data_IF_299594700596
#
_entry.id   IF_299594700596
#
_cell.length_a   1.000
_cell.length_b   1.000
_cell.length_c   1.000
_cell.angle_alpha   90.00
_cell.angle_beta   90.00
_cell.angle_gamma   90.00
#
_symmetry.space_group_name_H-M   'P 1'
#
loop_
_entity.id
_entity.type
_entity.pdbx_description
1 polymer ?
#
# COMPACT_ATOMS: atom_id res chain seq x y z
N UNK A 1 -27.87 0.19 -32.39
CA UNK A 1 -26.79 0.06 -31.73
C UNK A 1 -25.37 -0.22 -31.75
N UNK A 2 -24.53 0.95 -31.82
CA UNK A 2 -23.15 0.93 -32.20
C UNK A 2 -22.41 0.58 -31.28
N UNK A 3 -21.88 -0.90 -31.19
CA UNK A 3 -20.72 -1.66 -30.47
C UNK A 3 -19.48 -1.13 -30.55
N UNK A 4 -19.32 0.34 -28.65
CA UNK A 4 -18.41 0.40 -28.93
C UNK A 4 -16.91 -0.78 -28.74
N UNK A 5 -16.22 -1.06 -29.83
CA UNK A 5 -15.38 -1.92 -29.54
C UNK A 5 -13.91 -1.48 -29.13
N UNK A 6 -13.95 -1.20 -27.82
CA UNK A 6 -12.80 -1.23 -27.21
C UNK A 6 -13.11 -1.51 -25.79
N UNK A 7 -13.28 -2.04 -25.01
CA UNK A 7 -13.54 -2.40 -23.36
C UNK A 7 -12.05 -2.36 -23.30
N UNK A 8 -11.58 -1.21 -22.26
CA UNK A 8 -10.16 -1.49 -21.48
C UNK A 8 -10.41 -2.56 -20.54
N UNK A 9 -9.54 -3.71 -19.84
CA UNK A 9 -9.39 -4.19 -18.96
C UNK A 9 -8.09 -3.92 -18.22
N UNK A 10 -8.66 -4.17 -16.61
CA UNK A 10 -7.79 -3.93 -15.94
C UNK A 10 -7.61 -5.15 -15.44
N UNK A 11 -6.91 -5.22 -14.24
CA UNK A 11 -6.76 -5.95 -13.33
C UNK A 11 -5.99 -6.02 -11.61
N UNK A 12 -6.07 -6.67 -11.37
CA UNK A 12 -4.90 -7.22 -10.01
C UNK A 12 -4.30 -8.26 -9.93
N UNK A 13 -3.08 -8.64 -9.76
CA UNK A 13 -2.71 -10.21 -9.58
C UNK A 13 -1.90 -9.86 -8.13
N UNK A 14 -1.61 -11.40 -7.54
CA UNK A 14 -1.12 -11.71 -6.38
C UNK A 14 -2.13 -12.76 -5.96
N UNK A 15 -1.31 -13.23 -4.63
CA UNK A 15 -1.64 -14.28 -3.71
C UNK A 15 -1.27 -14.76 -2.40
N UNK A 16 -2.62 -14.34 -1.60
CA UNK A 16 -4.00 -14.74 -2.00
C UNK A 16 -4.43 -13.80 -2.24
N UNK A 17 -5.34 -13.21 -3.21
CA UNK A 17 -5.73 -11.96 -3.86
C UNK A 17 -7.91 -12.08 -3.79
N UNK A 18 -8.11 -12.92 -2.82
CA UNK A 18 -9.56 -13.15 -3.13
C UNK A 18 -10.51 -12.64 -2.88
N UNK A 19 -9.95 -11.71 -1.59
CA UNK A 19 -10.49 -10.87 -0.64
C UNK A 19 -9.70 -9.32 -0.78
N UNK A 20 -9.07 -8.74 -2.30
CA UNK A 20 -9.14 -7.55 -3.10
C UNK A 20 -10.50 -7.21 -2.60
N UNK A 21 -10.67 -5.41 -2.15
CA UNK A 21 -11.45 -4.64 -2.58
C UNK A 21 -11.27 -3.89 -3.85
N UNK A 22 -9.96 -4.02 -4.39
CA UNK A 22 -9.44 -3.32 -5.61
C UNK A 22 -10.78 -3.21 -6.69
N UNK A 23 -11.63 -4.49 -6.61
CA UNK A 23 -12.13 -4.62 -7.78
C UNK A 23 -13.76 -3.95 -8.16
N UNK A 24 -13.65 -3.82 -6.52
CA UNK A 24 -15.13 -3.49 -6.32
C UNK A 24 -14.88 -1.17 -6.58
N UNK A 25 -13.68 -0.64 -5.97
CA UNK A 25 -13.19 0.60 -6.05
C UNK A 25 -12.88 0.60 -7.37
N UNK A 26 -12.41 0.31 -8.11
CA UNK A 26 -11.92 0.45 -9.40
C UNK A 26 -13.21 0.52 -10.25
N UNK A 27 -14.09 -0.85 -10.80
CA UNK A 27 -15.26 -0.33 -11.12
C UNK A 27 -16.65 0.44 -11.18
N UNK A 28 -16.55 0.60 -9.86
CA UNK A 28 -17.38 1.92 -9.22
C UNK A 28 -16.93 3.39 -9.65
N UNK A 29 -14.85 3.33 -9.64
CA UNK A 29 -14.46 4.87 -10.81
C UNK A 29 -14.72 4.70 -12.17
N UNK A 30 -15.31 3.61 -13.16
CA UNK A 30 -15.41 3.58 -14.39
C UNK A 30 -16.64 3.54 -14.82
N UNK A 31 -17.47 3.52 -14.05
CA UNK A 31 -19.09 3.22 -13.53
C UNK A 31 -19.37 4.87 -13.48
N UNK A 32 -18.43 5.72 -12.72
CA UNK A 32 -19.01 6.88 -12.16
C UNK A 32 -18.28 7.76 -13.55
N UNK A 33 -17.64 7.66 -13.69
CA UNK A 33 -17.39 7.70 -15.08
C UNK A 33 -17.55 7.33 -16.82
N UNK A 34 -19.00 6.65 -16.23
CA UNK A 34 -18.88 6.18 -18.03
C UNK A 34 -18.11 5.37 -18.98
N UNK A 35 -16.94 4.90 -18.35
CA UNK A 35 -15.95 4.68 -18.70
C UNK A 35 -16.27 2.34 -19.35
N UNK A 36 -16.46 2.01 -20.41
CA UNK A 36 -16.69 0.99 -21.39
C UNK A 36 -15.36 0.32 -20.57
N UNK A 37 -15.33 0.29 -19.28
CA UNK A 37 -13.88 -0.38 -18.63
C UNK A 37 -14.33 -1.96 -17.61
N UNK A 38 -13.36 -2.42 -17.29
CA UNK A 38 -13.78 -3.41 -16.42
C UNK A 38 -12.49 -3.86 -15.59
N UNK A 39 -12.61 -3.55 -13.97
CA UNK A 39 -11.29 -4.30 -13.22
C UNK A 39 -11.49 -5.92 -12.87
N UNK A 40 -10.72 -6.95 -13.03
CA UNK A 40 -10.67 -8.07 -12.28
C UNK A 40 -10.03 -8.48 -11.35
N UNK A 41 -9.99 -9.41 -10.87
CA UNK A 41 -8.48 -10.09 -9.70
C UNK A 41 -8.01 -11.03 -10.36
N UNK A 42 -7.13 -11.94 -10.61
CA UNK A 42 -6.24 -12.79 -10.75
C UNK A 42 -5.44 -13.62 -9.82
N UNK A 43 -5.65 -14.36 -9.45
CA UNK A 43 -4.14 -15.37 -8.73
C UNK A 43 -3.09 -15.51 -9.29
N UNK A 44 -2.44 -14.93 -8.91
CA UNK A 44 -0.97 -15.66 -9.24
C UNK A 44 -0.29 -16.01 -8.44
N UNK A 45 0.39 -17.49 -8.47
CA UNK A 45 1.39 -17.88 -7.22
C UNK A 45 2.82 -17.47 -7.77
N UNK A 46 3.37 -17.80 -6.55
CA UNK A 46 4.92 -17.55 -6.72
C UNK A 46 5.35 -18.40 -7.77
N UNK A 47 6.41 -18.45 -8.83
CA UNK A 47 6.49 -18.99 -9.57
C UNK A 47 6.28 -18.70 -10.99
N UNK A 48 4.72 -17.83 -11.17
CA UNK A 48 3.96 -18.31 -12.25
C UNK A 48 4.05 -16.53 -12.49
N UNK A 49 4.75 -16.03 -11.99
CA UNK A 49 4.73 -14.22 -11.92
C UNK A 49 4.78 -13.89 -13.45
N UNK A 50 6.22 -14.72 -14.18
CA UNK A 50 7.08 -14.14 -15.51
C UNK A 50 5.73 -14.72 -16.52
N UNK A 51 5.47 -15.74 -16.95
CA UNK A 51 4.36 -15.96 -17.31
C UNK A 51 2.89 -15.31 -17.36
N UNK A 52 2.77 -15.22 -16.19
CA UNK A 52 1.36 -14.67 -15.90
C UNK A 52 1.70 -13.09 -16.71
N UNK A 53 2.81 -12.23 -16.17
CA UNK A 53 2.95 -10.66 -16.60
C UNK A 53 3.25 -10.99 -18.26
N UNK A 54 3.47 -11.94 -18.80
CA UNK A 54 3.55 -12.03 -20.58
C UNK A 54 2.13 -12.38 -21.12
N UNK A 55 1.42 -13.34 -20.38
CA UNK A 55 0.26 -13.65 -20.64
C UNK A 55 -1.01 -12.16 -20.70
N UNK A 56 -0.59 -11.54 -19.68
CA UNK A 56 -1.12 -10.16 -19.61
C UNK A 56 -0.84 -8.96 -20.88
N UNK A 57 -0.06 -8.72 -21.09
CA UNK A 57 1.00 -7.97 -22.10
C UNK A 57 0.15 -8.56 -23.80
N UNK A 58 -0.05 -10.19 -24.06
CA UNK A 58 0.16 -10.53 -25.00
C UNK A 58 -1.63 -10.53 -25.37
N UNK A 59 -2.37 -10.43 -24.77
CA UNK A 59 -3.73 -10.23 -24.39
C UNK A 59 -4.32 -8.86 -24.38
N UNK A 60 -3.30 -8.06 -24.09
CA UNK A 60 -3.63 -6.36 -24.66
C UNK A 60 -4.18 -5.93 -23.10
N UNK A 61 -4.37 -6.20 -22.06
CA UNK A 61 -4.59 -5.93 -20.51
C UNK A 61 -4.03 -4.83 -20.39
N UNK A 62 -4.80 -3.24 -20.35
CA UNK A 62 -5.03 -1.61 -20.36
C UNK A 62 -3.48 -1.68 -19.31
N UNK A 63 -3.57 -2.17 -18.11
CA UNK A 63 -3.14 -1.99 -16.92
C UNK A 63 -3.47 -3.05 -15.50
N UNK A 64 -2.38 -2.95 -15.04
CA UNK A 64 -3.05 -4.16 -13.74
C UNK A 64 -1.77 -3.00 -12.39
N UNK A 65 -2.58 -3.78 -11.92
CA UNK A 65 -1.82 -4.15 -10.28
C UNK A 65 -1.16 -5.36 -9.62
N UNK A 66 -0.35 -4.75 -8.79
CA UNK A 66 0.61 -6.17 -8.27
C UNK A 66 0.80 -6.04 -6.84
N UNK A 67 0.36 -7.22 -6.22
CA UNK A 67 0.02 -7.12 -4.69
C UNK A 67 1.12 -7.81 -4.40
N UNK A 68 0.68 -8.61 -3.04
CA UNK A 68 1.94 -9.74 -2.36
C UNK A 68 1.78 -10.84 -3.22
N UNK A 69 2.84 -11.57 -3.05
CA UNK A 69 4.26 -11.31 -2.42
C UNK A 69 5.00 -10.61 -3.78
N UNK A 70 4.55 -10.54 -5.43
CA UNK A 70 5.13 -10.18 -6.41
C UNK A 70 5.82 -8.69 -6.88
N UNK A 71 5.21 -7.47 -5.73
CA UNK A 71 5.63 -6.46 -6.17
C UNK A 71 7.29 -6.01 -6.22
N UNK A 72 8.12 -6.92 -5.68
CA UNK A 72 9.55 -6.78 -6.25
C UNK A 72 10.31 -7.42 -7.05
N UNK A 73 9.46 -8.87 -7.10
CA UNK A 73 9.77 -9.20 -8.37
C UNK A 73 9.70 -9.17 -9.48
N UNK A 74 8.44 -8.33 -9.82
CA UNK A 74 7.91 -7.98 -10.94
C UNK A 74 8.54 -7.05 -11.46
N UNK A 75 9.74 -6.35 -11.01
CA UNK A 75 10.82 -5.42 -11.78
C UNK A 75 11.65 -6.31 -12.68
N UNK A 76 11.91 -7.26 -12.62
CA UNK A 76 12.62 -8.43 -13.58
C UNK A 76 11.68 -8.80 -14.95
N UNK A 77 9.83 -7.98 -14.88
CA UNK A 77 9.23 -8.66 -16.31
C UNK A 77 9.00 -7.30 -16.80
N UNK A 78 9.26 -6.65 -16.32
CA UNK A 78 8.44 -5.10 -17.05
C UNK A 78 9.68 -4.50 -17.48
N UNK A 79 9.26 -2.87 -18.56
CA UNK A 79 10.19 -2.29 -19.34
C UNK A 79 10.42 -0.89 -19.42
N UNK A 80 9.53 -0.38 -18.69
CA UNK A 80 9.75 1.75 -18.05
C UNK A 80 9.51 1.23 -16.92
N UNK A 81 10.31 2.24 -15.89
CA UNK A 81 9.76 2.25 -14.57
C UNK A 81 9.97 3.56 -14.41
N UNK A 82 9.05 4.28 -13.77
CA UNK A 82 8.93 5.52 -13.26
C UNK A 82 9.79 6.26 -11.80
N UNK A 83 9.85 6.79 -11.73
CA UNK A 83 10.86 7.19 -10.36
C UNK A 83 9.95 6.65 -8.80
N UNK A 84 8.64 6.77 -9.01
CA UNK A 84 8.02 5.82 -8.01
C UNK A 84 8.73 4.72 -7.95
N UNK A 85 8.49 4.08 -8.88
CA UNK A 85 9.11 2.12 -8.71
C UNK A 85 10.44 2.63 -7.97
N UNK A 86 11.62 3.10 -9.13
CA UNK A 86 12.74 3.18 -8.49
C UNK A 86 13.23 3.46 -7.26
N UNK A 87 12.31 4.74 -6.71
CA UNK A 87 12.30 5.18 -5.11
C UNK A 87 11.93 4.18 -4.50
N UNK A 88 11.00 3.34 -4.98
CA UNK A 88 10.28 2.35 -4.03
C UNK A 88 10.97 1.10 -3.78
N UNK A 89 11.85 0.81 -5.19
CA UNK A 89 12.78 -0.37 -5.62
C UNK A 89 11.58 -1.88 -5.43
N UNK A 90 10.03 -1.33 -6.11
CA UNK A 90 8.89 -2.10 -5.78
C UNK A 90 7.67 -1.72 -6.77
N UNK A 91 6.78 -2.03 -7.41
CA UNK A 91 6.20 -1.95 -8.10
C UNK A 91 4.38 -2.35 -7.72
N UNK A 92 3.63 -1.35 -8.06
CA UNK A 92 2.24 -1.83 -7.51
C UNK A 92 1.49 -1.90 -8.98
N UNK A 93 1.59 -0.94 -9.77
CA UNK A 93 0.83 -0.49 -10.59
C UNK A 93 1.56 -0.81 -12.14
N UNK A 94 1.24 -0.95 -13.25
CA UNK A 94 1.62 -1.73 -14.41
C UNK A 94 0.74 -0.50 -15.60
N UNK A 95 1.11 0.00 -16.44
CA UNK A 95 0.57 1.00 -17.52
C UNK A 95 1.00 0.07 -18.89
N UNK A 96 0.03 -0.68 -19.44
CA UNK A 96 0.37 -1.07 -20.59
C UNK A 96 0.30 -0.15 -22.12
N UNK A 97 1.05 0.43 -22.50
CA UNK A 97 1.15 1.33 -23.76
C UNK A 97 1.70 0.37 -25.25
N UNK A 98 0.40 -0.05 -25.33
CA UNK A 98 0.93 -0.42 -26.79
C UNK A 98 2.43 -2.23 -26.68
N UNK A 99 1.98 -2.77 -25.95
CA UNK A 99 2.97 -4.16 -25.30
C UNK A 99 4.01 -3.33 -24.46
N UNK A 100 4.19 -2.14 -23.92
CA UNK A 100 5.73 -1.56 -23.19
C UNK A 100 4.84 -1.30 -22.22
N UNK A 101 5.46 -2.05 -21.01
CA UNK A 101 4.69 -2.11 -19.45
C UNK A 101 5.32 -1.32 -18.78
N UNK A 102 4.95 -0.12 -18.53
CA UNK A 102 5.63 0.88 -17.37
C UNK A 102 4.72 0.77 -16.43
N UNK A 103 6.18 0.61 -15.29
CA UNK A 103 5.47 0.56 -13.98
C UNK A 103 5.78 1.47 -13.02
N UNK A 104 4.81 1.85 -11.78
CA UNK A 104 4.60 2.92 -10.93
C UNK A 104 4.66 2.53 -9.61
N UNK A 105 4.91 2.69 -8.79
CA UNK A 105 4.74 2.83 -7.13
C UNK A 105 3.84 3.80 -6.32
N UNK A 106 2.34 3.60 -6.71
CA UNK A 106 1.48 4.32 -6.31
C UNK A 106 1.28 4.00 -4.79
N UNK A 107 1.65 3.50 -3.56
CA UNK A 107 1.65 2.82 -2.60
C UNK A 107 2.40 4.13 -1.89
N UNK A 108 3.19 4.96 -2.20
CA UNK A 108 3.77 6.24 -1.50
C UNK A 108 2.97 7.03 -1.69
N UNK A 109 2.20 7.15 -2.93
CA UNK A 109 1.07 8.16 -2.79
C UNK A 109 0.28 8.03 -1.88
N UNK A 110 -0.27 6.63 -1.94
CA UNK A 110 -1.54 6.21 -0.82
C UNK A 110 -1.27 6.26 0.69
N UNK A 111 0.48 6.21 0.84
CA UNK A 111 1.06 6.04 2.33
C UNK A 111 0.97 8.23 2.77
N UNK A 112 1.13 8.29 1.90
CA UNK A 112 1.88 9.79 2.93
C UNK A 112 0.44 11.20 2.56
N UNK A 113 -0.02 10.74 1.64
CA UNK A 113 -1.71 11.50 1.49
C UNK A 113 -2.33 11.19 2.15
N UNK A 114 -3.05 10.11 3.45
CA UNK A 114 -3.93 10.44 4.40
C UNK A 114 -3.06 11.28 5.50
N UNK A 115 -1.33 10.93 5.34
CA UNK A 115 -1.13 12.15 6.35
C UNK A 115 -0.92 13.61 6.20
N UNK A 116 -0.54 13.61 5.00
CA UNK A 116 -0.62 15.23 4.62
C UNK A 116 -2.33 16.02 4.66
N UNK A 117 -3.07 14.94 4.53
CA UNK A 117 -4.73 15.87 4.60
C UNK A 117 -4.51 16.02 6.42
N UNK A 118 -4.13 15.26 7.19
CA UNK A 118 -3.98 15.23 8.55
C UNK A 118 -3.21 16.35 8.60
N UNK A 119 -2.37 17.11 8.02
CA UNK A 119 -1.26 18.34 7.94
C UNK A 119 -0.25 17.63 9.41
N UNK A 120 0.06 16.53 9.05
CA UNK A 120 1.16 15.88 10.32
C UNK A 120 2.02 16.94 9.90
N UNK A 121 3.04 16.92 11.09
CA UNK A 121 4.22 17.29 10.98
C UNK A 121 4.74 16.62 11.62
N UNK A 122 6.24 16.47 10.33
CA UNK A 122 7.32 15.41 10.02
C UNK A 122 8.33 15.52 11.67
N UNK A 123 8.64 17.23 11.98
CA UNK A 123 9.50 17.67 12.38
C UNK A 123 9.81 16.97 13.76
N UNK A 124 10.86 16.12 13.72
CA UNK A 124 12.07 15.74 15.34
C UNK A 124 11.20 14.01 15.61
N UNK A 125 9.98 13.86 14.76
CA UNK A 125 9.50 12.49 15.18
C UNK A 125 10.34 11.54 14.88
N UNK A 126 10.00 10.30 15.60
CA UNK A 126 10.26 8.99 15.32
C UNK A 126 9.42 7.92 14.82
N UNK A 127 9.96 7.18 13.57
CA UNK A 127 8.99 6.50 13.63
C UNK A 127 9.13 5.09 14.01
N UNK A 128 7.82 4.28 14.31
CA UNK A 128 8.16 2.90 14.34
C UNK A 128 7.29 2.17 12.93
N UNK A 129 8.56 1.46 12.23
CA UNK A 129 8.15 0.97 11.01
C UNK A 129 8.12 -0.74 11.48
N UNK A 130 6.65 -1.07 11.26
CA UNK A 130 6.59 -3.08 11.89
C UNK A 130 6.35 -3.51 10.72
N UNK A 131 6.96 -4.28 10.03
CA UNK A 131 6.85 -5.12 8.56
C UNK A 131 8.45 -4.33 7.55
N UNK A 132 8.91 -5.39 6.35
CA UNK A 132 9.92 -5.47 5.82
C UNK A 132 10.18 -6.16 4.37
N UNK A 133 7.94 -6.09 4.07
CA UNK A 133 8.05 -6.66 2.44
C UNK A 133 7.71 -4.92 1.50
N UNK A 134 6.88 -5.49 0.44
CA UNK A 134 6.98 -4.34 -0.74
C UNK A 134 6.09 -3.20 0.23
N UNK A 135 5.24 -3.20 0.86
CA UNK A 135 4.67 -1.97 1.90
C UNK A 135 5.77 -1.15 2.23
N UNK A 136 6.61 -1.59 3.13
CA UNK A 136 7.68 -1.30 3.72
C UNK A 136 8.31 0.05 3.02
N UNK A 137 8.56 -0.82 1.96
CA UNK A 137 9.50 -0.07 0.52
C UNK A 137 8.65 1.10 0.77
N UNK A 138 7.30 1.19 -0.19
CA UNK A 138 7.06 2.41 -0.61
C UNK A 138 7.02 3.26 1.09
N UNK A 139 6.47 2.94 2.32
CA UNK A 139 6.36 3.54 3.25
C UNK A 139 7.85 4.36 3.64
N UNK A 140 9.46 4.07 3.41
CA UNK A 140 10.69 4.58 3.58
C UNK A 140 10.47 5.34 2.58
N UNK A 141 10.25 4.77 1.25
CA UNK A 141 10.12 5.81 0.13
C UNK A 141 9.55 6.99 0.57
N UNK A 142 8.14 6.84 0.85
CA UNK A 142 7.39 8.16 0.88
C UNK A 142 7.78 9.35 2.15
N UNK A 143 8.46 8.20 3.33
CA UNK A 143 9.39 9.18 4.72
C UNK A 143 10.31 9.92 3.98
N UNK A 144 10.81 9.39 3.13
CA UNK A 144 12.24 9.96 2.85
C UNK A 144 12.30 10.84 1.64
N UNK A 145 10.87 11.44 1.53
CA UNK A 145 10.70 12.42 0.90
C UNK A 145 10.62 13.99 1.90
N UNK A 146 10.41 13.80 3.17
CA UNK A 146 9.69 14.03 4.40
C UNK A 146 10.97 14.07 4.89
N UNK A 147 10.86 15.80 5.03
CA UNK A 147 11.98 16.29 5.75
C UNK A 147 11.66 16.51 7.18
N UNK A 148 12.85 16.67 8.58
CA UNK A 148 12.56 16.29 9.74
C UNK A 148 12.27 15.23 10.58
N UNK A 149 12.41 14.36 9.79
CA UNK A 149 11.80 12.58 10.62
C UNK A 149 13.46 12.56 11.57
N UNK A 150 13.43 11.94 12.39
CA UNK A 150 14.41 12.04 13.24
C UNK A 150 15.29 10.21 13.21
N UNK A 151 14.27 9.44 13.65
CA UNK A 151 14.42 8.27 13.49
C UNK A 151 13.76 7.12 12.93
N UNK A 152 13.63 6.78 11.87
CA UNK A 152 12.92 5.61 11.21
C UNK A 152 13.27 4.51 12.08
N UNK A 153 12.76 3.72 13.20
CA UNK A 153 13.04 1.81 13.62
C UNK A 153 12.05 1.37 12.83
N UNK A 154 12.79 0.25 12.62
CA UNK A 154 11.94 -0.99 11.44
C UNK A 154 12.15 -2.62 12.58
N UNK A 155 10.88 -2.98 12.54
CA UNK A 155 10.97 -3.98 13.01
C UNK A 155 10.02 -4.97 12.41
N UNK A 156 10.95 -6.24 12.22
CA UNK A 156 10.46 -7.42 11.71
C UNK A 156 10.20 -8.79 12.26
N UNK A 157 9.44 -9.36 11.91
CA UNK A 157 9.42 -11.13 12.20
C UNK A 157 10.82 -11.56 12.39
N UNK A 158 11.44 -11.79 10.65
CA UNK A 158 12.32 -12.01 9.73
C UNK A 158 13.58 -11.20 10.09
N UNK A 159 14.20 -11.48 10.97
CA UNK A 159 15.39 -10.24 11.00
C UNK A 159 16.18 -10.64 9.72
N UNK A 160 16.74 -11.43 8.66
CA UNK A 160 17.21 -10.96 7.76
C UNK A 160 16.21 -10.19 6.70
N UNK A 161 15.12 -10.36 6.41
CA UNK A 161 14.31 -9.14 5.89
C UNK A 161 14.67 -7.65 6.40
N UNK A 162 14.51 -7.82 7.56
CA UNK A 162 14.90 -6.12 7.87
C UNK A 162 16.20 -5.85 7.98
N UNK A 163 17.50 -6.67 7.95
CA UNK A 163 18.41 -6.57 7.25
C UNK A 163 18.51 -5.73 6.12
N UNK A 164 18.26 -7.04 5.40
CA UNK A 164 18.24 -6.95 3.66
C UNK A 164 17.22 -5.39 3.22
N UNK A 165 16.42 -5.38 4.02
CA UNK A 165 15.83 -3.47 3.71
C UNK A 165 16.83 -2.49 3.93
N UNK A 166 17.55 -2.77 5.17
CA UNK A 166 18.28 -1.70 5.65
C UNK A 166 19.51 -1.29 4.83
N UNK A 167 20.02 -2.17 4.20
CA UNK A 167 20.78 -2.32 3.38
C UNK A 167 20.63 -1.87 1.50
N UNK A 168 19.30 -1.71 1.70
CA UNK A 168 18.78 -0.22 0.43
C UNK A 168 18.89 0.66 0.46
N UNK A 169 19.06 1.08 -0.98
CA UNK A 169 19.00 2.92 -1.05
C UNK A 169 17.89 3.71 -0.58
N UNK A 170 16.97 3.15 0.31
CA UNK A 170 15.84 3.48 0.26
C UNK A 170 15.96 4.04 1.64
N UNK A 171 17.40 3.79 2.90
CA UNK A 171 17.62 4.17 4.18
C UNK A 171 18.16 4.99 4.12
N UNK A 172 18.98 5.77 2.93
CA UNK A 172 20.31 6.44 2.58
C UNK A 172 19.90 8.21 3.45
N UNK A 173 18.52 8.41 3.16
CA UNK A 173 17.30 9.26 3.34
C UNK A 173 17.44 9.66 4.86
N UNK A 174 17.53 8.74 5.59
CA UNK A 174 16.45 8.36 6.64
C UNK A 174 17.29 7.61 7.85
N UNK A 175 17.27 8.38 8.46
CA UNK A 175 18.04 7.88 10.05
C UNK A 175 17.65 6.82 10.28
N UNK A 176 17.85 5.65 9.54
CA UNK A 176 17.35 4.19 9.91
C UNK A 176 17.55 3.06 11.15
N UNK A 177 16.87 2.07 11.71
CA UNK A 177 17.74 1.09 12.48
C UNK A 177 16.58 0.36 12.65
N UNK A 178 17.51 -1.00 12.95
CA UNK A 178 16.97 -2.19 13.59
C UNK A 178 16.28 -2.35 14.61
N UNK A 179 15.41 -2.68 14.61
CA UNK A 179 14.64 -3.06 16.36
C UNK A 179 14.30 -4.34 16.71
N UNK A 180 14.73 -5.24 17.46
CA UNK A 180 14.27 -6.13 17.81
C UNK A 180 13.37 -6.51 17.97
N UNK A 181 12.45 -7.52 17.34
CA UNK A 181 10.67 -7.79 17.42
C UNK A 181 10.52 -7.91 19.04
N UNK A 182 11.19 -8.61 19.80
CA UNK A 182 10.75 -8.21 21.36
C UNK A 182 10.82 -6.80 22.29
N UNK A 183 11.22 -5.81 21.51
CA UNK A 183 11.32 -4.95 21.81
C UNK A 183 10.27 -3.43 21.57
N UNK A 184 9.88 -3.97 20.40
CA UNK A 184 8.47 -3.33 19.83
C UNK A 184 7.96 -2.31 20.67
N UNK A 185 7.70 -3.11 21.86
CA UNK A 185 6.73 -1.85 23.09
C UNK A 185 7.55 -1.10 23.38
N UNK A 186 9.07 -0.91 23.82
CA UNK A 186 10.02 -0.04 24.24
C UNK A 186 10.16 0.98 23.22
N UNK A 187 9.84 0.36 21.87
CA UNK A 187 10.03 1.97 20.57
C UNK A 187 8.80 2.16 20.38
N UNK A 188 7.31 1.83 20.25
CA UNK A 188 6.35 2.48 20.24
C UNK A 188 6.15 3.33 21.48
N UNK A 189 6.33 3.36 22.35
CA UNK A 189 6.06 4.69 23.23
C UNK A 189 7.02 5.76 22.84
N UNK A 190 7.99 5.57 22.64
CA UNK A 190 8.44 7.28 21.98
C UNK A 190 8.31 7.48 20.40
N UNK A 191 7.50 6.58 20.08
CA UNK A 191 7.02 6.83 18.38
C UNK A 191 6.04 7.61 18.25
N UNK A 192 6.13 8.58 17.25
CA UNK A 192 4.81 9.65 16.83
C UNK A 192 4.18 9.20 15.73
N UNK A 193 4.55 8.49 15.21
CA UNK A 193 3.95 7.76 13.96
C UNK A 193 4.54 6.30 13.89
N UNK A 194 3.26 5.26 14.00
CA UNK A 194 3.62 3.80 14.19
C UNK A 194 3.12 3.48 12.81
N UNK A 195 3.20 2.26 11.85
CA UNK A 195 2.99 1.92 10.85
C UNK A 195 3.21 0.39 11.03
N UNK A 196 1.56 -0.53 10.89
CA UNK A 196 1.68 -1.58 10.85
C UNK A 196 1.76 -1.61 9.13
N UNK A 197 2.86 -2.24 8.56
CA UNK A 197 3.19 -2.66 7.43
C UNK A 197 3.44 -4.24 7.10
N UNK A 198 3.02 -4.57 7.80
CA UNK A 198 2.26 -6.71 7.78
C UNK A 198 1.17 -7.11 7.80
N UNK A 199 0.61 -7.95 7.43
CA UNK A 199 -0.50 -9.05 7.33
C UNK A 199 -1.20 -9.05 8.83
N UNK A 200 -0.78 -9.12 10.29
CA UNK A 200 -1.09 -9.05 11.40
C UNK A 200 -2.19 -8.26 11.46
N UNK A 201 -3.36 -8.80 12.08
CA UNK A 201 -4.81 -8.26 11.99
C UNK A 201 -5.69 -9.10 11.41
N UNK A 202 -5.17 -9.01 9.67
CA UNK A 202 -6.21 -9.48 8.77
C UNK A 202 -6.90 -10.91 9.35
N UNK A 203 -6.70 -11.45 10.04
CA UNK A 203 -7.19 -12.66 10.60
C UNK A 203 -7.62 -12.69 12.31
N UNK A 204 -7.97 -11.53 12.35
CA UNK A 204 -8.05 -11.21 13.96
C UNK A 204 -6.87 -11.84 15.34
N UNK A 205 -5.76 -11.48 14.24
CA UNK A 205 -4.46 -12.03 15.10
C UNK A 205 -4.44 -10.99 16.21
N UNK A 206 -4.25 -11.01 17.70
CA UNK A 206 -3.40 -10.31 18.65
C UNK A 206 -2.68 -9.56 18.17
N UNK A 207 -3.12 -8.21 18.80
CA UNK A 207 -1.95 -6.81 18.48
C UNK A 207 -0.93 -7.08 19.06
N UNK A 208 0.38 -6.68 18.39
CA UNK A 208 1.78 -6.35 18.88
C UNK A 208 1.46 -5.17 19.56
N UNK A 209 0.98 -4.33 19.69
CA UNK A 209 1.17 -3.50 21.23
C UNK A 209 -0.05 -3.75 21.87
N UNK A 210 0.32 -3.51 23.06
CA UNK A 210 -1.06 -3.23 24.19
C UNK A 210 -1.08 -1.52 24.20
N UNK A 211 -2.23 -0.75 24.77
CA UNK A 211 -2.74 0.11 24.88
C UNK A 211 -1.53 1.20 25.70
N UNK A 212 -0.90 0.64 26.67
CA UNK A 212 0.05 0.84 27.79
C UNK A 212 1.38 1.07 26.65
N UNK A 213 1.49 0.45 25.80
CA UNK A 213 2.95 0.93 24.67
C UNK A 213 2.46 1.77 23.72
N UNK A 214 1.30 2.24 23.27
CA UNK A 214 1.18 3.35 22.46
C UNK A 214 0.80 4.56 23.26
N UNK A 215 1.99 5.15 22.90
CA UNK A 215 1.98 7.17 23.22
C UNK A 215 0.70 7.48 22.42
N UNK A 216 -0.07 8.29 23.56
CA UNK A 216 -1.62 8.91 23.05
C UNK A 216 -1.50 10.41 22.24
N UNK A 217 -0.44 10.35 22.02
CA UNK A 217 -0.25 11.83 21.19
C UNK A 217 0.97 10.69 20.10
N UNK A 218 0.73 9.81 19.33
CA UNK A 218 1.30 9.13 18.43
C UNK A 218 -0.20 9.22 17.37
N UNK A 219 0.13 8.52 16.07
CA UNK A 219 -0.68 8.18 15.04
C UNK A 219 -0.59 6.68 14.52
N UNK A 220 -1.19 6.13 14.67
CA UNK A 220 -1.25 4.50 14.36
C UNK A 220 -1.59 4.65 12.88
N UNK A 221 -1.36 3.92 12.27
CA UNK A 221 -1.16 3.79 11.01
C UNK A 221 -1.71 2.21 10.29
N UNK A 222 -2.21 1.79 10.37
CA UNK A 222 -2.45 0.69 10.17
C UNK A 222 -2.79 -0.36 8.33
N UNK A 223 -2.31 -0.29 7.56
CA UNK A 223 -2.48 -0.72 6.36
C UNK A 223 -3.67 -1.78 6.24
N UNK A 224 -3.50 -2.78 7.32
CA UNK A 224 -5.10 -3.47 7.58
C UNK A 224 -6.06 -3.09 6.69
N UNK A 225 -6.79 -3.32 5.96
CA UNK A 225 -8.14 -2.59 5.74
C UNK A 225 -9.38 -3.74 5.55
N UNK A 226 -9.58 -5.03 6.19
CA UNK A 226 -10.44 -5.96 6.78
C UNK A 226 -9.33 -7.02 7.48
N UNK A 227 -10.59 -6.87 8.62
CA UNK A 227 -11.18 -6.08 9.25
C UNK A 227 -11.00 -4.45 9.47
N UNK A 228 -11.63 -3.81 9.53
CA UNK A 228 -11.40 -2.23 9.53
C UNK A 228 -10.82 -2.21 10.87
N UNK A 229 -11.47 -2.45 11.97
CA UNK A 229 -10.77 -2.23 13.21
C UNK A 229 -10.30 -3.76 13.82
N UNK A 230 -9.16 -3.26 13.16
CA UNK A 230 -7.83 -4.39 14.05
C UNK A 230 -7.91 -4.50 15.59
N UNK A 231 -7.24 -5.44 16.27
CA UNK A 231 -6.95 -5.53 17.56
C UNK A 231 -6.23 -4.42 17.96
N UNK A 232 -5.08 -4.11 16.74
CA UNK A 232 -3.96 -2.70 17.00
C UNK A 232 -5.17 -1.43 16.64
N UNK A 233 -6.06 -1.17 15.82
CA UNK A 233 -6.86 -0.06 15.76
C UNK A 233 -7.53 -0.06 17.11
N UNK A 234 -7.98 -1.25 17.92
CA UNK A 234 -8.72 -0.95 18.99
C UNK A 234 -7.92 -0.43 20.14
N UNK A 235 -7.11 -0.89 20.08
CA UNK A 235 -5.53 -0.47 21.27
C UNK A 235 -5.28 1.09 20.86
N UNK A 236 -5.24 1.43 19.83
CA UNK A 236 -4.83 3.10 19.40
C UNK A 236 -6.32 3.56 19.77
N UNK A 237 -7.37 3.29 19.64
CA UNK A 237 -8.14 3.99 20.41
C UNK A 237 -8.93 4.46 21.58
N UNK A 238 -8.45 2.65 22.51
CA UNK A 238 -8.30 2.91 23.89
C UNK A 238 -7.35 3.90 24.50
N UNK A 239 -6.06 3.91 24.23
CA UNK A 239 -4.67 4.61 24.23
C UNK A 239 -4.96 6.17 23.79
N UNK A 240 -6.17 6.62 23.12
CA UNK A 240 -6.34 7.78 22.47
C UNK A 240 -5.62 8.33 21.72
N UNK A 241 -4.95 7.48 20.43
CA UNK A 241 -3.90 7.71 19.55
C UNK A 241 -4.61 8.27 18.27
N UNK A 242 -4.24 8.48 17.45
CA UNK A 242 -4.85 9.46 16.42
C UNK A 242 -4.71 8.16 15.51
N UNK A 243 -5.29 7.79 14.31
CA UNK A 243 -5.45 6.76 13.55
C UNK A 243 -5.69 6.82 12.19
N UNK A 244 -4.94 6.17 11.11
CA UNK A 244 -5.02 6.21 9.67
C UNK A 244 -5.22 4.73 9.60
N UNK A 245 -6.41 4.79 8.99
CA UNK A 245 -6.88 3.23 8.32
C UNK A 245 -6.29 2.77 7.26
N UNK A 246 -6.23 1.39 7.31
CA UNK A 246 -5.66 1.13 5.44
C UNK A 246 -6.71 1.23 4.64
N UNK A 247 -7.66 1.31 4.89
CA UNK A 247 -8.40 1.47 3.27
C UNK A 247 -8.51 2.55 2.90
N UNK A 248 -7.41 4.21 3.60
CA UNK A 248 -7.18 5.40 3.19
C UNK A 248 -6.14 5.02 2.51
N UNK A 249 -4.94 4.28 2.90
CA UNK A 249 -3.97 3.76 1.70
C UNK A 249 -4.48 3.30 0.32
N UNK A 250 -5.43 2.16 0.71
CA UNK A 250 -6.11 1.32 -0.67
C UNK A 250 -7.01 2.27 -1.57
N UNK A 251 -7.64 3.42 -0.50
CA UNK A 251 -8.09 4.40 -1.75
C UNK A 251 -7.48 4.94 -2.51
N UNK A 252 -6.39 5.84 -1.56
CA UNK A 252 -5.73 6.45 -2.54
C UNK A 252 -4.42 6.48 -3.46
N UNK A 253 -3.72 4.89 -3.24
CA UNK A 253 -3.10 4.35 -4.10
C UNK A 253 -3.98 3.48 -5.15
N UNK A 254 -5.27 3.58 -5.36
CA UNK A 254 -5.76 3.13 -6.47
C UNK A 254 -6.15 4.40 -7.05
N UNK A 255 -6.39 5.50 -6.23
CA UNK A 255 -6.85 6.79 -7.31
C UNK A 255 -5.81 6.96 -8.11
N UNK A 256 -4.77 7.01 -7.50
CA UNK A 256 -3.44 7.07 -8.38
C UNK A 256 -3.26 6.08 -9.83
N UNK A 257 -3.45 5.00 -9.22
CA UNK A 257 -3.33 4.23 -10.07
C UNK A 257 -4.83 4.51 -11.71
N UNK A 258 -5.63 4.83 -11.17
CA UNK A 258 -6.49 5.15 -12.14
C UNK A 258 -6.49 5.90 -12.93
N UNK A 259 -5.83 7.40 -11.93
CA UNK A 259 -5.46 8.63 -13.04
C UNK A 259 -3.97 8.11 -14.06
N UNK A 260 -3.42 7.68 -13.23
CA UNK A 260 -2.66 6.68 -14.80
C UNK A 260 -2.64 5.97 -16.11
N UNK A 261 -3.83 5.15 -15.56
CA UNK A 261 -4.16 4.41 -16.40
C UNK A 261 -5.51 5.43 -17.78
N UNK A 262 -5.62 6.41 -16.87
CA UNK A 262 -7.14 7.11 -17.96
C UNK A 262 -6.62 8.07 -18.19
N UNK A 263 -5.68 8.95 -17.51
CA UNK A 263 -5.33 10.61 -17.68
C UNK A 263 -6.48 11.04 -16.86
N UNK A 264 -7.41 10.82 -16.14
CA UNK A 264 -8.55 11.09 -15.74
C UNK A 264 -8.49 10.98 -14.22
N UNK A 265 -8.99 12.67 -13.87
CA UNK A 265 -8.98 12.75 -12.28
C UNK A 265 -9.44 11.46 -11.51
N UNK A 266 -9.56 10.75 -10.62
CA UNK A 266 -10.22 9.75 -10.01
C UNK A 266 -11.03 10.47 -9.09
N UNK A 267 -12.55 9.57 -9.41
CA UNK A 267 -13.67 9.82 -9.26
C UNK A 267 -13.40 9.18 -7.01
N UNK A 268 -13.02 10.23 -6.81
CA UNK A 268 -12.34 9.53 -5.07
C UNK A 268 -13.76 9.44 -4.42
N UNK A 269 -14.89 10.36 -4.37
CA UNK A 269 -16.39 10.15 -3.49
C UNK A 269 -16.81 8.37 -4.18
N UNK A 270 -16.90 8.05 -5.50
CA UNK A 270 -17.83 6.89 -5.65
C UNK A 270 -16.64 5.83 -5.29
N UNK A 271 -15.37 5.93 -5.25
CA UNK A 271 -14.06 4.99 -5.15
C UNK A 271 -14.37 4.55 -3.18
N UNK A 272 -14.41 5.25 -2.77
CA UNK A 272 -14.74 5.77 -1.53
C UNK A 272 -15.93 4.86 -0.90
N UNK A 273 -17.08 5.57 -1.48
CA UNK A 273 -18.39 4.61 -1.12
C UNK A 273 -18.37 3.45 -1.29
N UNK A 274 -17.48 2.82 -2.79
CA UNK A 274 -18.00 1.52 -2.86
C UNK A 274 -16.91 0.25 -1.46
N UNK A 275 -15.52 1.37 -1.69
CA UNK A 275 -14.92 0.54 -0.70
C UNK A 275 -15.52 0.28 1.07
N UNK A 276 -16.16 1.46 1.59
CA UNK A 276 -16.60 1.45 3.03
C UNK A 276 -17.94 0.54 2.61
N UNK A 277 -18.51 0.75 1.63
CA UNK A 277 -19.87 -0.63 1.40
C UNK A 277 -19.56 -1.21 1.13
N UNK A 278 -18.77 -2.26 1.42
CA UNK A 278 -17.53 -3.32 1.59
C UNK A 278 -17.17 -4.19 2.59
N UNK A 279 -16.40 -3.01 3.20
CA UNK A 279 -15.95 -3.36 4.68
C UNK A 279 -16.38 -2.42 5.86
N UNK A 280 -17.63 -1.65 5.51
CA UNK A 280 -17.90 -1.40 6.55
C UNK A 280 -17.23 0.32 6.81
N UNK A 281 -17.86 1.27 7.32
CA UNK A 281 -17.71 2.28 7.95
C UNK A 281 -16.91 2.05 9.61
N UNK A 282 -15.62 3.00 10.19
CA UNK A 282 -14.62 2.71 11.19
C UNK A 282 -15.47 3.24 12.22
N UNK A 283 -15.93 2.15 13.07
CA UNK A 283 -16.66 2.84 14.59
C UNK A 283 -15.90 3.66 15.40
#
# INVERSE_FOLDING_TARGET
MRIKNSSNTYCIIGDPIQHSLSPAMQNAAFNALGLNSSYIAFRVKMGELEESIGSLRAIGVSGFNITVPHKVEAMKYLDDFDTSACKASAVNTVHNVGGLLKAYNTDIYGFIHPLHLRKVNFDGINVLLIGAGGAARAILAALGDENGISEVNIANRSEGKARALLETPLTRRLNCARVPWEKISKYSRKARLIVNATTIGMNNEPSLLKPQDINKDAIIYDIVYKPVNTNLVENAKYAGAGIIYGHEMLLYQGAKSFEIWTGMPAPIHAMKKALLGTVGEPS
#
